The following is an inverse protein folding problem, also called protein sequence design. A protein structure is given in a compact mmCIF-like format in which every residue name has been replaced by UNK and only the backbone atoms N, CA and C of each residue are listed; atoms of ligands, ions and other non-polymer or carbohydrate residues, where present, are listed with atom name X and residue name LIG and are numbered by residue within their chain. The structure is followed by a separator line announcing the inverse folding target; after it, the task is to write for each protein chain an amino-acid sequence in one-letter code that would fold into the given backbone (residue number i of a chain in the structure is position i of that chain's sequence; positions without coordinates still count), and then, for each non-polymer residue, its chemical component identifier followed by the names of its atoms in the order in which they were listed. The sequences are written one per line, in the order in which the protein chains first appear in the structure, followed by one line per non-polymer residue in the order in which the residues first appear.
data_IF_974427513010
#
_entry.id   IF_974427513010
#
_cell.length_a   1.000
_cell.length_b   1.000
_cell.length_c   1.000
_cell.angle_alpha   90.00
_cell.angle_beta   90.00
_cell.angle_gamma   90.00
#
_symmetry.space_group_name_H-M   'P 1'
#
loop_
_entity.id
_entity.type
_entity.pdbx_description
1 polymer ?
#
# COMPACT_ATOMS: atom_id res chain seq x y z
N UNK A 1 65.22 38.78 18.67
CA UNK A 1 64.37 38.57 18.07
C UNK A 1 63.25 37.23 18.46
N UNK A 2 62.42 37.35 18.72
CA UNK A 2 61.50 36.90 19.13
C UNK A 2 60.35 36.14 18.75
N UNK A 3 60.57 34.91 18.28
CA UNK A 3 59.18 33.97 17.01
C UNK A 3 58.52 33.58 18.17
N UNK A 4 56.95 34.29 17.61
CA UNK A 4 56.12 33.43 18.78
C UNK A 4 55.39 32.21 17.91
N UNK A 5 55.10 31.15 19.02
CA UNK A 5 54.49 30.32 18.65
C UNK A 5 52.68 30.40 18.61
N UNK A 6 52.08 30.39 17.41
CA UNK A 6 51.05 30.01 17.63
C UNK A 6 50.00 28.44 17.36
N UNK A 7 49.97 28.17 18.59
CA UNK A 7 49.04 27.28 19.07
C UNK A 7 47.56 27.17 18.55
N UNK A 8 47.59 26.15 17.58
CA UNK A 8 46.07 25.66 16.94
C UNK A 8 45.30 25.04 17.60
N UNK A 9 44.39 25.50 17.97
CA UNK A 9 43.23 25.51 18.94
C UNK A 9 42.36 23.90 17.43
N UNK A 10 42.48 22.82 17.80
CA UNK A 10 42.03 21.48 17.53
C UNK A 10 40.16 21.48 17.89
N UNK A 11 39.58 22.04 17.42
CA UNK A 11 38.14 22.14 17.43
C UNK A 11 37.34 20.39 17.67
N UNK A 12 37.11 20.27 18.62
CA UNK A 12 36.06 18.97 19.74
C UNK A 12 34.61 18.78 18.50
N UNK A 13 34.69 17.62 18.00
CA UNK A 13 33.49 16.99 16.95
C UNK A 13 32.20 17.62 17.74
N UNK A 14 31.08 17.77 17.63
CA UNK A 14 29.83 18.16 17.88
C UNK A 14 29.34 17.30 18.04
N UNK A 15 28.35 16.28 19.37
CA UNK A 15 27.36 15.69 19.92
C UNK A 15 26.51 15.45 19.49
N UNK A 16 25.96 15.18 18.19
CA UNK A 16 24.66 14.89 16.98
C UNK A 16 24.54 13.81 16.21
N UNK A 17 25.07 12.51 16.43
CA UNK A 17 25.04 11.89 15.67
C UNK A 17 23.95 10.64 16.76
N UNK A 18 23.09 10.14 17.27
CA UNK A 18 22.87 9.66 18.37
C UNK A 18 22.31 8.25 17.22
N UNK A 19 23.05 7.71 17.05
CA UNK A 19 22.92 6.14 16.67
C UNK A 19 21.85 5.81 16.70
N UNK A 20 20.46 5.44 16.77
CA UNK A 20 19.55 4.48 17.46
C UNK A 20 20.34 2.84 18.09
N UNK A 21 20.00 2.56 18.80
CA UNK A 21 20.73 1.95 18.92
C UNK A 21 20.16 0.00 18.24
N UNK A 22 21.14 -0.54 17.84
CA UNK A 22 21.55 -1.49 16.92
C UNK A 22 19.85 -2.58 17.31
N UNK A 23 20.12 -2.96 18.55
CA UNK A 23 19.26 -3.70 19.18
C UNK A 23 17.57 -3.54 19.05
N UNK A 24 17.15 -2.12 18.61
CA UNK A 24 15.45 -1.53 18.68
C UNK A 24 15.22 -1.68 16.74
N UNK A 25 16.37 -2.05 16.01
CA UNK A 25 16.16 -1.96 14.67
C UNK A 25 16.30 -3.42 14.34
N UNK A 26 17.02 -4.28 15.06
CA UNK A 26 16.34 -5.83 15.03
C UNK A 26 15.22 -6.15 15.53
N UNK A 27 14.80 -5.86 16.51
CA UNK A 27 14.03 -6.24 17.28
C UNK A 27 12.34 -5.66 16.11
N UNK A 28 12.25 -4.65 15.68
CA UNK A 28 11.24 -3.80 14.84
C UNK A 28 11.57 -4.69 13.65
N UNK A 29 12.53 -5.21 12.71
CA UNK A 29 12.68 -5.89 11.41
C UNK A 29 12.12 -7.61 11.78
N UNK A 30 12.68 -8.25 13.13
CA UNK A 30 12.10 -9.47 13.46
C UNK A 30 10.33 -9.42 13.41
N UNK A 31 9.69 -7.99 14.53
CA UNK A 31 8.54 -8.01 14.22
C UNK A 31 7.62 -8.08 12.56
N UNK A 32 8.39 -6.98 11.97
CA UNK A 32 8.20 -6.69 10.82
C UNK A 32 7.79 -8.26 10.27
N UNK A 33 9.03 -8.70 9.85
CA UNK A 33 9.22 -10.19 9.29
C UNK A 33 7.71 -11.35 9.91
N UNK A 34 7.61 -11.04 10.89
CA UNK A 34 6.86 -12.09 11.51
C UNK A 34 5.08 -11.43 11.12
N UNK A 35 5.22 -10.20 11.65
CA UNK A 35 3.81 -9.52 10.89
C UNK A 35 3.98 -10.54 9.07
N UNK A 36 4.41 -9.86 8.53
CA UNK A 36 4.57 -10.75 7.10
C UNK A 36 4.32 -11.83 6.89
N UNK A 37 5.00 -12.80 8.06
CA UNK A 37 4.32 -13.66 7.56
C UNK A 37 3.10 -14.47 7.95
N UNK A 38 2.37 -13.57 8.87
CA UNK A 38 0.96 -13.96 9.46
C UNK A 38 -0.09 -13.41 8.33
N UNK A 39 0.69 -12.45 7.51
CA UNK A 39 0.33 -12.22 6.36
C UNK A 39 -0.44 -12.86 5.04
N UNK A 40 1.12 -13.37 5.09
CA UNK A 40 1.15 -14.45 3.87
C UNK A 40 0.35 -15.78 3.94
N UNK A 41 0.41 -15.87 5.05
CA UNK A 41 0.02 -17.42 5.59
C UNK A 41 -1.41 -17.19 5.63
N UNK A 42 -2.23 -16.27 6.18
CA UNK A 42 -3.71 -16.06 6.23
C UNK A 42 -4.02 -15.87 4.80
N UNK A 43 -3.73 -14.75 4.10
CA UNK A 43 -3.75 -14.96 2.63
C UNK A 43 -4.21 -15.97 1.86
N UNK A 44 -2.78 -16.87 1.42
CA UNK A 44 -2.81 -17.98 0.88
C UNK A 44 -3.99 -19.29 2.10
N UNK A 45 -4.62 -19.37 2.92
CA UNK A 45 -5.52 -20.25 3.13
C UNK A 45 -7.28 -19.10 3.24
N UNK A 46 -6.90 -18.25 3.46
CA UNK A 46 -8.27 -17.33 3.00
C UNK A 46 -8.57 -17.83 0.98
N UNK A 47 -7.45 -18.05 0.39
CA UNK A 47 -7.81 -18.15 -0.91
C UNK A 47 -8.10 -19.31 -1.50
N UNK A 48 -7.10 -20.76 -0.79
CA UNK A 48 -7.71 -22.05 -0.67
C UNK A 48 -8.42 -22.46 -0.29
N UNK A 49 -9.18 -22.21 1.37
CA UNK A 49 -9.91 -22.65 1.50
C UNK A 49 -11.07 -21.59 1.98
N UNK A 50 -11.25 -20.39 1.48
CA UNK A 50 -12.22 -19.31 1.94
C UNK A 50 -11.92 -18.51 3.67
N UNK A 51 -12.27 -17.57 3.42
CA UNK A 51 -12.36 -16.53 5.16
C UNK A 51 -13.59 -17.39 6.05
N UNK A 52 -13.90 -17.72 5.67
CA UNK A 52 -14.85 -18.55 7.24
C UNK A 52 -14.36 -19.57 7.46
N UNK A 53 -14.04 -20.74 6.45
CA UNK A 53 -13.36 -21.69 7.30
C UNK A 53 -12.32 -21.46 7.61
N UNK A 54 -11.48 -20.58 7.19
CA UNK A 54 -9.71 -20.34 7.82
C UNK A 54 -9.85 -20.00 9.42
N UNK A 55 -9.57 -20.40 10.21
CA UNK A 55 -9.11 -20.60 12.29
C UNK A 55 -8.06 -19.40 11.89
N UNK A 56 -8.07 -18.39 13.49
CA UNK A 56 -6.67 -18.12 13.52
C UNK A 56 -5.60 -19.29 14.08
N UNK A 57 -6.21 -20.24 14.00
CA UNK A 57 -5.10 -21.35 14.73
C UNK A 57 -4.65 -21.82 13.42
N UNK A 58 -5.18 -22.19 12.28
CA UNK A 58 -4.92 -22.44 10.59
C UNK A 58 -3.67 -21.50 10.82
N UNK A 59 -3.95 -20.35 10.73
CA UNK A 59 -2.96 -19.07 10.05
C UNK A 59 -1.81 -18.74 10.84
N UNK A 60 -1.71 -19.22 12.39
CA UNK A 60 -0.83 -19.14 13.71
C UNK A 60 0.50 -20.64 13.16
N UNK A 61 -0.64 -21.37 13.38
CA UNK A 61 0.66 -22.93 12.55
C UNK A 61 1.16 -22.55 11.09
N UNK A 62 0.35 -22.45 10.30
CA UNK A 62 1.05 -21.94 9.20
C UNK A 62 2.38 -20.83 8.87
N UNK A 63 2.12 -19.95 10.01
CA UNK A 63 3.04 -19.34 10.05
C UNK A 63 3.96 -19.25 11.41
N UNK A 64 3.98 -20.45 11.73
CA UNK A 64 4.83 -21.10 12.47
C UNK A 64 4.74 -19.78 13.86
N UNK A 65 3.97 -19.72 14.51
CA UNK A 65 3.50 -18.81 15.53
C UNK A 65 2.62 -19.62 16.33
N UNK A 66 2.49 -18.93 17.72
CA UNK A 66 1.76 -19.42 18.62
C UNK A 66 0.58 -18.79 18.35
N UNK A 67 -0.82 -19.45 18.54
CA UNK A 67 -2.26 -18.30 18.93
C UNK A 67 -1.81 -16.94 20.12
N UNK A 68 -1.41 -16.83 20.42
CA UNK A 68 -0.87 -15.75 21.61
C UNK A 68 0.01 -14.59 20.90
N UNK A 69 0.88 -15.18 19.80
CA UNK A 69 1.92 -14.65 19.21
C UNK A 69 0.96 -13.87 17.95
N UNK A 70 -0.31 -14.53 17.28
CA UNK A 70 -0.94 -13.99 16.62
C UNK A 70 -2.01 -12.72 16.93
N UNK A 71 -2.50 -12.71 18.57
CA UNK A 71 -3.16 -11.56 18.70
C UNK A 71 -2.15 -10.11 19.45
N UNK A 72 -0.30 -10.49 19.24
CA UNK A 72 0.01 -9.48 19.52
C UNK A 72 0.27 -8.52 18.20
N UNK A 73 -0.16 -9.19 16.76
CA UNK A 73 -0.32 -8.20 15.76
C UNK A 73 -1.32 -7.71 15.36
N UNK A 74 -2.61 -8.73 15.16
CA UNK A 74 -3.44 -8.46 15.04
C UNK A 74 -4.82 -9.42 15.94
N UNK A 75 -5.72 -8.03 15.81
CA UNK A 75 -7.00 -8.69 16.88
C UNK A 75 -7.91 -9.52 16.16
N UNK A 76 -7.89 -9.80 14.84
CA UNK A 76 -8.86 -10.49 14.60
C UNK A 76 -8.29 -11.29 12.64
N UNK A 77 -8.76 -12.38 11.80
CA UNK A 77 -8.95 -12.41 10.48
C UNK A 77 -8.57 -11.49 9.79
N UNK A 78 -9.43 -10.61 10.03
CA UNK A 78 -10.21 -9.16 9.76
C UNK A 78 -8.87 -8.52 9.39
N UNK A 79 -8.53 -8.05 10.76
CA UNK A 79 -7.18 -7.09 10.88
C UNK A 79 -5.92 -7.50 9.48
N UNK A 80 -6.04 -8.71 9.53
CA UNK A 80 -4.77 -9.21 8.82
C UNK A 80 -5.30 -8.64 7.01
N UNK A 81 -6.23 -8.99 6.48
CA UNK A 81 -6.66 -8.39 5.56
C UNK A 81 -6.78 -6.93 5.17
N UNK A 82 -7.06 -6.42 6.09
CA UNK A 82 -6.89 -4.62 6.57
C UNK A 82 -5.52 -4.35 6.66
N UNK A 83 -4.56 -5.28 6.93
CA UNK A 83 -3.11 -4.92 7.19
C UNK A 83 -2.41 -5.26 5.79
N UNK A 84 -3.06 -6.16 4.84
CA UNK A 84 -2.33 -6.60 3.55
C UNK A 84 -2.84 -5.50 2.37
N UNK A 85 -4.10 -5.10 2.71
CA UNK A 85 -4.66 -3.74 1.61
C UNK A 85 -3.70 -2.04 2.19
N UNK A 86 -3.54 -2.26 3.75
CA UNK A 86 -2.82 -1.34 3.77
C UNK A 86 -1.18 -1.22 3.27
N UNK A 87 -0.52 -1.81 3.14
CA UNK A 87 0.97 -2.54 2.72
C UNK A 87 0.31 -2.10 0.76
N UNK A 88 -0.67 -2.52 0.35
CA UNK A 88 -0.40 -2.80 -1.40
C UNK A 88 -1.10 -0.71 -0.87
N UNK A 89 -1.51 -0.19 -0.54
CA UNK A 89 -1.98 1.33 -0.60
C UNK A 89 -0.51 1.92 -0.04
N UNK A 90 0.39 1.45 0.91
CA UNK A 90 1.65 2.61 0.94
C UNK A 90 2.53 1.85 -0.64
N UNK A 91 2.31 1.08 -1.20
CA UNK A 91 3.10 0.87 -1.98
C UNK A 91 3.30 1.29 -3.48
N UNK A 92 1.95 1.80 -3.54
CA UNK A 92 1.45 2.63 -4.69
C UNK A 92 1.30 3.76 -4.46
N UNK A 93 1.36 4.62 -3.24
CA UNK A 93 1.73 6.14 -2.72
C UNK A 93 3.39 6.10 -3.44
N UNK A 94 3.94 4.86 -3.18
CA UNK A 94 5.36 5.27 -3.11
C UNK A 94 5.49 5.35 -4.22
N UNK A 95 4.97 4.58 -5.52
CA UNK A 95 5.24 4.23 -7.04
C UNK A 95 4.97 5.83 -7.59
N UNK A 96 3.57 6.24 -7.46
CA UNK A 96 3.17 7.85 -7.40
C UNK A 96 3.82 8.52 -7.45
N UNK A 97 4.46 8.58 -6.22
CA UNK A 97 5.70 9.88 -5.75
C UNK A 97 6.98 9.61 -6.63
N UNK A 98 7.57 8.64 -6.78
CA UNK A 98 8.63 8.09 -8.12
C UNK A 98 8.02 8.51 -9.19
N UNK A 99 7.54 8.31 -9.87
CA UNK A 99 7.41 9.15 -10.95
C UNK A 99 7.41 10.12 -11.43
N UNK A 100 8.16 10.60 -13.04
CA UNK A 100 8.74 11.72 -13.66
C UNK A 100 7.83 12.45 -13.29
N UNK A 101 8.53 14.13 -12.68
CA UNK A 101 7.96 15.25 -12.17
C UNK A 101 6.99 15.52 -13.65
N UNK A 102 7.46 15.73 -14.88
CA UNK A 102 6.79 16.12 -15.81
C UNK A 102 5.64 15.55 -16.17
N UNK A 103 5.28 14.47 -16.14
CA UNK A 103 3.73 13.72 -16.26
C UNK A 103 2.99 14.38 -15.88
N UNK A 104 1.79 14.38 -16.17
CA UNK A 104 0.45 14.69 -15.78
C UNK A 104 0.04 13.85 -14.01
N UNK A 105 -0.82 14.84 -13.15
CA UNK A 105 -0.90 14.29 -12.31
C UNK A 105 -2.03 13.21 -12.24
N UNK A 106 -2.75 13.20 -13.83
CA UNK A 106 -3.65 11.65 -13.93
C UNK A 106 -3.13 10.42 -14.84
N UNK A 107 -1.82 10.91 -15.57
CA UNK A 107 -1.00 10.12 -16.35
C UNK A 107 0.25 9.00 -14.83
N UNK A 108 0.05 10.29 -14.10
CA UNK A 108 1.37 9.26 -12.74
C UNK A 108 0.18 8.61 -12.28
N UNK A 109 -0.66 8.40 -11.71
CA UNK A 109 -1.77 7.96 -10.92
C UNK A 109 -2.16 6.57 -12.07
N UNK A 110 -2.41 7.07 -13.04
CA UNK A 110 -2.78 5.49 -14.16
C UNK A 110 -1.32 4.91 -14.04
N UNK A 111 -0.42 5.07 -14.35
CA UNK A 111 0.61 4.22 -15.04
C UNK A 111 0.95 4.01 -12.95
N UNK A 112 1.01 4.26 -12.08
CA UNK A 112 1.48 3.87 -10.96
C UNK A 112 0.27 2.34 -10.22
N UNK A 113 -1.03 2.46 -11.07
CA UNK A 113 -2.26 1.79 -10.85
C UNK A 113 -1.76 0.71 -11.77
N UNK A 114 -1.02 1.03 -12.89
CA UNK A 114 -1.52 -0.07 -13.61
C UNK A 114 -0.41 -1.06 -13.79
N UNK A 115 0.91 -0.21 -12.84
CA UNK A 115 2.10 -1.33 -12.83
C UNK A 115 1.91 -2.21 -11.72
N UNK A 116 0.94 -1.39 -10.49
CA UNK A 116 0.68 -2.52 -9.52
C UNK A 116 -0.38 -3.48 -9.51
N UNK A 117 -1.34 -3.68 -10.69
CA UNK A 117 -2.14 -4.18 -10.97
C UNK A 117 -1.45 -5.52 -12.02
N UNK A 118 -0.61 -5.03 -12.70
CA UNK A 118 0.24 -5.79 -13.44
C UNK A 118 1.40 -6.98 -12.99
N UNK A 119 1.12 -6.50 -11.36
CA UNK A 119 2.09 -7.78 -10.87
C UNK A 119 1.33 -8.22 -10.04
N UNK A 120 0.16 -8.16 -9.72
CA UNK A 120 -1.55 -9.40 -9.22
C UNK A 120 -1.13 -10.33 -10.13
N UNK A 121 -1.37 -11.51 -9.58
CA UNK A 121 -1.82 -12.84 -10.11
C UNK A 121 -3.39 -12.68 -10.20
N UNK A 122 -4.04 -13.01 -11.89
CA UNK A 122 -5.48 -12.71 -11.93
C UNK A 122 -6.25 -13.05 -11.18
N UNK A 123 -5.93 -14.98 -10.96
CA UNK A 123 -6.68 -15.72 -10.31
C UNK A 123 -7.11 -15.38 -8.75
N UNK A 124 -5.55 -14.99 -8.05
CA UNK A 124 -5.70 -14.76 -6.75
C UNK A 124 -6.35 -12.93 -6.77
N UNK A 125 -5.97 -12.36 -7.27
CA UNK A 125 -7.02 -11.03 -7.54
C UNK A 125 -8.26 -11.50 -7.09
N UNK A 126 -8.60 -12.07 -8.58
CA UNK A 126 -10.30 -11.94 -8.77
C UNK A 126 -10.79 -13.02 -6.87
N UNK A 127 -10.14 -13.87 -6.58
CA UNK A 127 -10.86 -14.72 -5.28
C UNK A 127 -10.64 -13.85 -4.56
N UNK A 128 -9.29 -12.73 -4.69
CA UNK A 128 -9.14 -12.10 -3.28
C UNK A 128 -10.90 -10.77 -3.19
N UNK A 129 -11.37 -10.27 -4.50
CA UNK A 129 -12.37 -9.77 -5.01
C UNK A 129 -13.41 -10.88 -4.31
N UNK A 130 -13.59 -11.92 -4.91
CA UNK A 130 -14.57 -12.47 -4.60
C UNK A 130 -15.09 -12.63 -3.00
N UNK A 131 -13.65 -12.84 -2.08
CA UNK A 131 -13.59 -12.86 -0.83
C UNK A 131 -14.56 -12.07 -0.32
N UNK A 132 -13.82 -10.73 -1.05
CA UNK A 132 -14.65 -9.49 -0.13
C UNK A 132 -15.77 -9.02 -0.61
N UNK A 133 -16.59 -9.52 -1.75
CA UNK A 133 -17.80 -9.51 -2.04
C UNK A 133 -18.61 -10.21 -1.10
N UNK A 134 -18.28 -11.35 -0.71
CA UNK A 134 -18.73 -12.64 -0.43
C UNK A 134 -19.11 -12.56 1.20
N UNK A 135 -18.13 -11.20 2.01
CA UNK A 135 -17.95 -11.20 3.37
C UNK A 135 -18.32 -9.70 3.27
N UNK A 136 -19.43 -9.55 4.26
CA UNK A 136 -20.15 -7.95 4.54
C UNK A 136 -19.15 -7.54 5.61
N UNK A 137 -18.51 -8.31 6.81
CA UNK A 137 -17.57 -7.77 7.45
C UNK A 137 -16.06 -7.11 7.01
N UNK A 138 -15.60 -7.59 5.93
CA UNK A 138 -14.61 -7.16 4.74
C UNK A 138 -15.36 -6.13 4.22
N UNK A 139 -16.29 -6.15 3.81
CA UNK A 139 -17.14 -5.10 2.93
C UNK A 139 -17.40 -3.72 3.62
N UNK A 140 -17.80 -3.84 4.71
CA UNK A 140 -17.78 -2.86 5.90
C UNK A 140 -16.43 -1.67 6.04
N UNK A 141 -15.57 -2.50 5.77
CA UNK A 141 -14.21 -2.19 6.49
C UNK A 141 -13.68 -1.31 4.94
N UNK A 142 -14.27 -2.13 3.85
CA UNK A 142 -13.65 -1.55 2.29
C UNK A 142 -14.07 0.28 2.19
N UNK A 143 -14.98 1.21 2.74
CA UNK A 143 -15.37 1.99 2.34
C UNK A 143 -14.15 2.86 3.18
N UNK A 144 -14.01 2.57 4.39
CA UNK A 144 -12.89 3.27 5.17
C UNK A 144 -11.33 3.45 4.22
N UNK A 145 -11.03 2.15 3.98
CA UNK A 145 -9.57 1.80 2.90
C UNK A 145 -9.86 2.82 1.71
N UNK A 146 -11.47 2.61 1.01
CA UNK A 146 -10.98 3.93 -0.10
C UNK A 146 -10.57 5.18 0.40
N UNK A 147 -11.59 6.17 1.29
CA UNK A 147 -11.10 6.86 2.08
C UNK A 147 -9.67 7.63 2.64
N UNK A 148 -9.15 6.54 2.94
CA UNK A 148 -7.56 6.54 3.65
C UNK A 148 -6.94 6.47 2.37
N UNK A 149 -6.94 5.61 1.48
CA UNK A 149 -6.46 5.36 -0.02
C UNK A 149 -6.61 6.86 -0.80
N UNK A 150 -7.88 7.40 -0.81
CA UNK A 150 -7.66 8.55 -1.43
C UNK A 150 -7.10 9.91 -0.81
N UNK A 151 -6.94 9.92 0.14
CA UNK A 151 -5.97 11.00 1.50
C UNK A 151 -4.25 10.66 0.86
N UNK A 152 -4.18 9.51 0.96
CA UNK A 152 -2.37 8.96 1.15
C UNK A 152 -2.29 9.36 -0.74
N UNK A 153 -3.36 9.10 -1.57
CA UNK A 153 -3.08 8.99 -2.96
C UNK A 153 -3.05 10.98 -3.05
N UNK A 154 -3.80 11.45 -2.77
CA UNK A 154 -4.14 12.70 -2.97
C UNK A 154 -2.48 13.58 -2.28
N UNK A 155 -2.18 13.05 -0.93
CA UNK A 155 -0.66 13.93 -0.52
C UNK A 155 0.71 13.24 -1.37
N UNK A 156 0.33 12.01 -1.57
CA UNK A 156 1.73 11.56 -2.59
C UNK A 156 1.84 12.40 -3.91
N UNK A 157 0.69 12.68 -4.23
CA UNK A 157 0.68 13.40 -5.99
C UNK A 157 0.56 14.73 -5.33
N UNK A 158 0.62 15.77 -4.29
CA UNK A 158 0.51 16.55 -4.16
C UNK A 158 2.01 17.00 -3.54
N UNK A 159 2.55 15.80 -2.99
CA UNK A 159 4.04 16.23 -2.75
C UNK A 159 4.92 16.14 -4.28
N UNK A 160 4.62 14.99 -4.92
CA UNK A 160 5.30 14.74 -6.45
C UNK A 160 5.14 16.47 -6.64
N UNK A 161 4.24 16.63 -7.02
CA UNK A 161 3.94 18.18 -7.79
C UNK A 161 4.94 19.35 -7.02
N UNK A 162 5.24 19.47 -6.22
CA UNK A 162 5.92 20.15 -4.98
C UNK A 162 5.20 21.55 -4.85
N UNK A 163 3.69 21.73 -5.99
CA UNK A 163 3.10 23.70 -6.06
C UNK A 163 1.88 23.36 -4.99
N UNK A 164 2.34 24.22 -4.63
CA UNK A 164 1.04 25.00 -3.39
C UNK A 164 -0.81 24.77 -4.40
N UNK A 165 -0.20 25.47 -5.28
CA UNK A 165 -1.55 25.41 -6.49
C UNK A 165 -2.06 24.10 -7.13
N UNK A 166 -1.06 23.26 -6.92
CA UNK A 166 -1.97 21.69 -7.80
C UNK A 166 -2.62 20.96 -6.23
N UNK A 167 -2.95 21.28 -5.27
CA UNK A 167 -3.24 20.37 -4.12
C UNK A 167 -4.91 20.00 -4.31
N UNK A 168 -5.64 21.23 -4.77
CA UNK A 168 -6.97 20.84 -5.33
C UNK A 168 -7.02 19.99 -7.03
N UNK A 169 -6.41 19.84 -7.43
CA UNK A 169 -6.04 18.71 -8.71
C UNK A 169 -5.48 18.20 -7.98
N UNK A 170 -4.99 17.56 -7.40
CA UNK A 170 -4.17 16.10 -6.82
C UNK A 170 -5.56 15.73 -6.12
N UNK A 171 -6.21 16.11 -4.84
CA UNK A 171 -7.46 15.63 -4.47
C UNK A 171 -8.21 15.23 -5.45
N UNK A 172 -8.82 15.85 -6.82
CA UNK A 172 -9.43 15.59 -7.78
C UNK A 172 -8.94 14.68 -8.34
N UNK A 173 -7.42 14.07 -8.69
CA UNK A 173 -6.85 12.68 -9.56
C UNK A 173 -7.09 12.07 -8.10
N UNK A 174 -6.68 12.17 -6.75
CA UNK A 174 -7.06 10.94 -6.03
C UNK A 174 -8.51 10.19 -6.14
N UNK A 175 -9.36 11.32 -6.19
CA UNK A 175 -10.92 10.98 -5.93
C UNK A 175 -10.97 10.11 -7.11
N UNK A 176 -10.87 10.62 -8.51
CA UNK A 176 -10.71 10.13 -9.87
C UNK A 176 -10.49 8.43 -9.71
N UNK A 177 -9.06 8.61 -9.36
CA UNK A 177 -7.91 7.35 -9.61
C UNK A 177 -8.88 6.02 -8.01
N UNK A 178 -9.18 6.59 -7.31
CA UNK A 178 -10.05 5.36 -6.35
C UNK A 178 -11.36 5.02 -6.94
N UNK A 179 -11.81 5.85 -7.69
CA UNK A 179 -13.27 5.98 -8.49
C UNK A 179 -12.90 4.85 -9.45
N UNK A 180 -11.89 4.77 -10.18
CA UNK A 180 -11.53 3.92 -11.37
C UNK A 180 -10.98 2.64 -11.07
N UNK A 181 -10.30 3.09 -9.98
CA UNK A 181 -9.99 1.25 -9.13
C UNK A 181 -11.30 0.79 -8.84
N UNK A 182 -12.53 1.48 -8.19
CA UNK A 182 -13.19 0.57 -7.52
C UNK A 182 -14.47 -0.10 -9.00
N UNK A 183 -14.47 0.72 -9.70
CA UNK A 183 -15.44 0.78 -11.03
C UNK A 183 -14.44 -0.34 -11.68
N UNK A 184 -13.56 -0.07 -11.98
CA UNK A 184 -12.96 -0.68 -12.76
C UNK A 184 -12.55 -2.64 -12.25
N UNK A 185 -12.06 -2.43 -11.23
CA UNK A 185 -12.43 -3.65 -10.24
C UNK A 185 -13.13 -4.52 -10.46
N UNK A 186 -14.47 -3.86 -10.18
CA UNK A 186 -16.19 -3.99 -9.92
C UNK A 186 -16.56 -4.94 -11.91
N UNK A 187 -16.10 -3.65 -12.80
CA UNK A 187 -16.26 -4.36 -14.06
C UNK A 187 -15.80 -5.52 -14.79
N UNK A 188 -14.01 -5.58 -14.06
CA UNK A 188 -13.55 -6.88 -14.11
C UNK A 188 -13.95 -7.97 -13.95
N UNK A 189 -14.25 -8.00 -12.76
CA UNK A 189 -14.78 -9.19 -11.74
C UNK A 189 -16.54 -9.56 -12.80
N UNK A 190 -17.26 -8.55 -13.09
CA UNK A 190 -18.31 -8.83 -13.73
C UNK A 190 -18.46 -9.44 -15.19
N UNK A 191 -17.35 -8.96 -16.28
CA UNK A 191 -16.55 -9.53 -16.72
C UNK A 191 -16.24 -11.31 -17.02
N UNK A 192 -16.02 -11.30 -15.98
CA UNK A 192 -15.39 -12.89 -15.48
C UNK A 192 -13.79 -13.27 -16.08
N UNK A 193 -13.62 -12.31 -15.55
CA UNK A 193 -11.85 -11.97 -15.98
C UNK A 193 -11.17 -12.79 -16.90
N UNK A 194 -11.80 -12.61 -18.04
CA UNK A 194 -10.77 -13.32 -19.09
C UNK A 194 -9.77 -12.02 -19.78
N UNK A 195 -10.11 -10.64 -19.47
CA UNK A 195 -8.70 -9.96 -20.06
C UNK A 195 -8.03 -9.72 -18.60
N UNK A 196 -6.40 -9.25 -18.56
CA UNK A 196 -5.62 -8.93 -18.13
C UNK A 196 -6.03 -7.74 -17.14
N UNK A 197 -6.07 -7.75 -15.51
CA UNK A 197 -6.91 -6.63 -14.76
C UNK A 197 -6.43 -5.20 -15.46
N UNK A 198 -5.02 -5.33 -16.47
CA UNK A 198 -4.04 -3.76 -16.58
C UNK A 198 -4.99 -3.17 -17.65
N UNK A 199 -5.75 -4.40 -18.65
CA UNK A 199 -6.67 -3.62 -19.81
C UNK A 199 -8.12 -2.61 -19.08
N UNK A 200 -8.13 -3.25 -17.90
CA UNK A 200 -9.58 -2.38 -16.80
C UNK A 200 -8.96 -1.27 -16.47
N UNK A 201 -7.88 -1.09 -16.60
CA UNK A 201 -7.33 0.05 -15.69
C UNK A 201 -7.27 1.18 -17.24
N UNK A 202 -6.95 0.47 -18.33
CA UNK A 202 -6.78 1.56 -19.32
C UNK A 202 -7.87 2.10 -20.00
N UNK A 203 -8.87 1.11 -19.93
CA UNK A 203 -10.71 1.21 -20.39
C UNK A 203 -10.67 2.50 -19.42
N UNK A 204 -10.89 2.71 -18.71
CA UNK A 204 -11.59 2.74 -17.24
C UNK A 204 -10.96 4.25 -17.34
N UNK A 205 -9.45 4.53 -17.50
CA UNK A 205 -8.79 5.89 -17.53
C UNK A 205 -9.26 6.58 -18.78
N UNK A 206 -9.61 5.83 -19.99
CA UNK A 206 -9.55 6.24 -21.65
C UNK A 206 -10.67 7.14 -21.21
N UNK A 207 -11.97 5.75 -20.34
CA UNK A 207 -13.08 6.59 -20.57
C UNK A 207 -13.89 8.35 -19.39
N UNK A 208 -12.34 7.88 -18.55
CA UNK A 208 -12.69 9.39 -17.94
C UNK A 208 -11.89 10.50 -18.65
N UNK A 209 -11.14 10.16 -19.85
CA UNK A 209 -10.55 10.94 -20.15
C UNK A 209 -11.88 11.34 -21.60
N UNK A 210 -12.53 10.33 -22.16
CA UNK A 210 -13.71 10.94 -22.72
C UNK A 210 -14.56 12.01 -22.00
N UNK A 211 -14.95 11.64 -21.27
CA UNK A 211 -15.95 12.68 -19.99
C UNK A 211 -15.55 13.78 -20.34
N UNK A 212 -13.94 14.13 -19.82
CA UNK A 212 -13.27 15.19 -19.43
C UNK A 212 -12.90 15.78 -20.68
N UNK A 213 -13.29 15.63 -21.34
CA UNK A 213 -13.07 16.57 -23.46
C UNK A 213 -14.24 17.14 -23.20
#
# INVERSE_FOLDING_TARGET
MKASKQAGKRAKPSPAEEKLPAATGLRQRKQQETRERLTRAAMALFLERGFEATTIDDIATAADVSRRSFFHYFASKEDVVAAWQEDASTALVAAIIARPADESLLTAAESAIAAAVKRLDPTEAAAMARLKRDNPALQARDQLKYEKLERALADGLAQRSGRKSDRLKARLVAMIATGAMRVGGESWLCEGTRDRPEAFVKRTFDAIREILK
#
